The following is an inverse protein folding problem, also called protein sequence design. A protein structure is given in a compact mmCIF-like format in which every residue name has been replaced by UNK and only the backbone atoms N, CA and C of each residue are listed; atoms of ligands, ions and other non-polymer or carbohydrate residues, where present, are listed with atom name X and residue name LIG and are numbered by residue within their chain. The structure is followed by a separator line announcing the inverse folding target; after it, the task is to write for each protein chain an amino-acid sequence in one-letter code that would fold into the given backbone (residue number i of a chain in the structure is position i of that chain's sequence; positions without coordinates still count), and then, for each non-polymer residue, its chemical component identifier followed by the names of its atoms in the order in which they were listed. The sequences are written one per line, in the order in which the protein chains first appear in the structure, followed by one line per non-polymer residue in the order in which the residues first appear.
data_IF_474135571987
#
_entry.id   IF_474135571987
#
_cell.length_a   1.000
_cell.length_b   1.000
_cell.length_c   1.000
_cell.angle_alpha   90.00
_cell.angle_beta   90.00
_cell.angle_gamma   90.00
#
_symmetry.space_group_name_H-M   'P 1'
#
loop_
_entity.id
_entity.type
_entity.pdbx_description
1 polymer ?
#
# COMPACT_ATOMS: atom_id res chain seq x y z
N UNK A 1 6.21 1.33 -6.19
CA UNK A 1 4.84 0.45 -5.54
C UNK A 1 5.93 -0.56 -4.98
N UNK A 2 5.29 -1.17 -3.62
CA UNK A 2 5.66 -2.43 -2.94
C UNK A 2 4.29 -3.64 -3.21
N UNK A 3 4.80 -4.59 -3.13
CA UNK A 3 3.72 -5.54 -3.06
C UNK A 3 3.46 -5.70 -4.76
N UNK A 4 3.81 -5.71 -5.56
CA UNK A 4 3.53 -5.18 -6.60
C UNK A 4 2.43 -6.02 -7.37
N UNK A 5 2.56 -7.04 -7.41
CA UNK A 5 1.79 -8.29 -8.15
C UNK A 5 1.76 -8.35 -9.05
N UNK A 6 0.65 -8.67 -9.51
CA UNK A 6 -0.09 -8.10 -10.88
C UNK A 6 -0.89 -7.18 -11.32
N UNK A 7 -0.61 -6.10 -10.08
CA UNK A 7 -1.39 -4.52 -10.61
C UNK A 7 -1.40 -3.97 -11.72
N UNK A 8 -1.81 -3.38 -12.32
CA UNK A 8 -1.57 -2.27 -13.63
C UNK A 8 -1.35 -0.60 -13.50
N UNK A 9 -1.53 -0.51 -12.11
CA UNK A 9 -1.68 0.75 -11.39
C UNK A 9 -0.72 1.74 -12.21
N UNK A 10 0.70 1.20 -13.00
CA UNK A 10 1.71 2.06 -14.14
C UNK A 10 0.91 2.36 -15.07
N UNK A 11 0.24 1.47 -15.97
CA UNK A 11 -0.26 2.13 -17.07
C UNK A 11 -1.74 3.07 -16.91
N UNK A 12 -1.90 2.43 -15.73
CA UNK A 12 -3.13 3.74 -15.63
C UNK A 12 -2.87 4.92 -14.93
N UNK A 13 -1.74 4.83 -14.42
CA UNK A 13 -1.02 6.58 -13.76
C UNK A 13 0.06 7.05 -14.58
N UNK A 14 0.77 6.42 -15.33
CA UNK A 14 1.33 6.72 -16.36
C UNK A 14 1.45 8.32 -17.16
N UNK A 15 2.23 9.17 -16.71
CA UNK A 15 2.17 10.29 -17.05
C UNK A 15 3.41 10.93 -17.83
N UNK A 16 3.44 9.96 -18.42
CA UNK A 16 4.85 9.74 -19.57
C UNK A 16 6.46 10.52 -18.47
N UNK A 17 6.55 11.11 -17.49
CA UNK A 17 7.59 11.55 -16.92
C UNK A 17 8.30 11.01 -15.38
N UNK A 18 7.21 10.31 -15.22
CA UNK A 18 7.33 8.89 -13.41
C UNK A 18 8.47 8.50 -13.92
N UNK A 19 9.18 8.29 -13.00
CA UNK A 19 10.38 6.95 -13.04
C UNK A 19 9.33 5.89 -11.93
N UNK A 20 8.94 4.86 -12.35
CA UNK A 20 8.14 3.53 -11.71
C UNK A 20 8.86 2.69 -11.19
N UNK A 21 9.10 2.23 -9.90
CA UNK A 21 9.93 0.83 -9.43
C UNK A 21 8.49 -0.15 -8.88
N UNK A 22 8.30 -0.89 -9.95
CA UNK A 22 7.47 -2.07 -9.02
C UNK A 22 8.22 -3.02 -8.25
N UNK A 23 8.13 -3.61 -6.97
CA UNK A 23 9.16 -4.27 -6.10
C UNK A 23 7.95 -5.42 -5.55
N UNK A 24 8.58 -6.74 -5.64
CA UNK A 24 8.03 -7.86 -5.30
C UNK A 24 8.85 -8.98 -5.23
N UNK A 25 8.38 -10.08 -4.55
CA UNK A 25 9.06 -11.14 -4.75
C UNK A 25 9.61 -11.82 -5.64
N UNK A 26 10.83 -12.94 -5.38
CA UNK A 26 11.22 -12.57 -6.93
C UNK A 26 10.67 -13.44 -8.52
N UNK A 27 9.81 -14.59 -7.49
CA UNK A 27 8.82 -15.31 -8.67
C UNK A 27 7.62 -14.51 -8.80
N UNK A 28 6.86 -13.63 -7.73
CA UNK A 28 5.79 -12.87 -8.75
C UNK A 28 6.50 -11.68 -9.63
N UNK A 29 8.01 -11.09 -9.02
CA UNK A 29 8.44 -10.54 -10.52
C UNK A 29 8.20 -11.47 -11.94
N UNK A 30 9.26 -12.54 -11.55
CA UNK A 30 9.15 -13.31 -12.95
C UNK A 30 8.04 -13.72 -13.44
N UNK A 31 7.06 -13.79 -13.01
CA UNK A 31 5.87 -14.32 -13.48
C UNK A 31 5.16 -12.65 -13.87
N UNK A 32 5.59 -11.76 -13.46
CA UNK A 32 4.64 -10.59 -13.87
C UNK A 32 5.73 -10.11 -15.38
N UNK A 33 6.61 -10.49 -15.81
CA UNK A 33 7.30 -10.32 -16.68
C UNK A 33 6.89 -10.84 -17.65
N UNK A 34 6.27 -12.18 -17.64
CA UNK A 34 5.95 -13.04 -18.65
C UNK A 34 4.61 -12.49 -18.89
N UNK A 35 3.50 -11.56 -18.35
CA UNK A 35 2.01 -11.22 -18.04
C UNK A 35 2.20 -9.51 -18.97
N UNK A 36 3.01 -8.76 -18.11
CA UNK A 36 3.48 -7.44 -18.26
C UNK A 36 4.30 -6.76 -18.99
N UNK A 37 4.75 -6.47 -20.03
CA UNK A 37 6.21 -6.48 -20.94
C UNK A 37 6.20 -4.92 -20.02
N UNK A 38 7.67 -4.72 -19.12
CA UNK A 38 8.23 -3.83 -19.08
C UNK A 38 8.48 -2.40 -19.99
N UNK A 39 7.96 -1.47 -19.24
CA UNK A 39 8.26 -0.51 -19.87
C UNK A 39 9.99 0.70 -19.91
N UNK A 40 10.05 1.24 -20.56
CA UNK A 40 11.27 2.02 -20.52
C UNK A 40 11.16 3.09 -19.08
N UNK A 41 9.67 3.49 -19.00
CA UNK A 41 10.18 4.23 -17.21
C UNK A 41 9.83 3.25 -15.90
N UNK A 42 9.56 2.12 -16.42
CA UNK A 42 9.00 1.24 -15.30
C UNK A 42 10.51 -0.11 -15.04
N UNK A 43 10.57 0.11 -13.23
CA UNK A 43 11.80 -1.26 -13.32
C UNK A 43 11.03 -1.70 -12.46
N UNK A 44 11.08 -3.38 -12.38
CA UNK A 44 10.73 -4.60 -11.93
C UNK A 44 11.96 -4.78 -10.94
N UNK A 45 11.69 -4.57 -9.69
CA UNK A 45 12.92 -4.78 -8.76
C UNK A 45 12.05 -6.50 -7.68
N UNK A 46 12.79 -7.54 -8.15
CA UNK A 46 13.06 -8.37 -7.49
C UNK A 46 13.39 -8.94 -5.66
N UNK A 47 12.59 -8.90 -4.72
CA UNK A 47 13.00 -8.45 -3.23
C UNK A 47 12.02 -8.68 -2.32
N UNK A 48 12.32 -8.32 -1.00
CA UNK A 48 11.78 -8.12 -0.14
C UNK A 48 11.12 -6.62 0.17
N UNK A 49 9.89 -6.19 0.15
CA UNK A 49 9.59 -4.79 0.27
C UNK A 49 9.88 -4.33 1.94
N UNK A 50 10.44 -5.08 2.51
CA UNK A 50 11.15 -5.06 4.42
C UNK A 50 12.63 -4.67 4.09
N UNK A 51 13.07 -4.65 3.41
CA UNK A 51 14.43 -5.01 2.69
C UNK A 51 15.05 -3.41 2.05
N UNK A 52 16.43 -3.00 2.88
CA UNK A 52 16.44 -1.67 2.34
C UNK A 52 16.93 -1.76 0.71
N UNK A 53 17.20 -2.66 0.10
CA UNK A 53 18.34 -2.92 -1.14
C UNK A 53 17.00 -2.33 -2.46
N UNK A 54 15.95 -2.45 -2.23
CA UNK A 54 14.68 -1.54 -3.41
C UNK A 54 15.12 -0.17 -3.04
N UNK A 55 15.20 0.46 -2.22
CA UNK A 55 15.29 1.95 -1.82
C UNK A 55 16.58 2.44 -1.90
N UNK A 56 17.60 1.77 -1.57
CA UNK A 56 18.84 2.21 -2.17
C UNK A 56 19.36 1.81 -3.96
N UNK A 57 18.25 0.90 -4.45
CA UNK A 57 18.36 1.01 -5.91
C UNK A 57 17.88 2.12 -6.15
N UNK A 58 16.84 2.40 -5.76
CA UNK A 58 15.91 3.49 -6.43
C UNK A 58 16.75 5.43 -6.31
N UNK A 59 17.48 5.32 -4.82
CA UNK A 59 18.13 6.47 -4.88
C UNK A 59 19.42 6.36 -5.54
N UNK A 60 20.41 4.98 -5.47
CA UNK A 60 21.07 5.23 -6.53
C UNK A 60 20.40 5.78 -8.46
N UNK A 61 19.72 5.19 -8.37
CA UNK A 61 18.95 5.74 -10.08
C UNK A 61 18.47 7.11 -9.55
N UNK A 62 18.36 7.86 -8.87
CA UNK A 62 17.39 9.05 -8.79
C UNK A 62 17.84 9.77 -7.49
N UNK A 63 19.16 10.23 -7.25
CA UNK A 63 19.90 10.77 -6.04
C UNK A 63 19.04 11.46 -4.68
N UNK A 64 18.14 12.75 -5.62
CA UNK A 64 17.87 13.89 -5.25
C UNK A 64 16.17 13.89 -5.72
N UNK A 65 15.10 12.80 -6.11
CA UNK A 65 14.10 12.83 -6.20
C UNK A 65 13.01 12.62 -5.24
N UNK A 66 12.09 13.49 -5.13
CA UNK A 66 10.87 13.05 -4.27
C UNK A 66 10.86 11.31 -4.38
N UNK A 67 10.22 11.01 -3.60
CA UNK A 67 9.61 9.62 -3.50
C UNK A 67 8.31 9.17 -3.27
N UNK A 68 7.56 9.10 -4.16
CA UNK A 68 6.20 8.34 -3.37
C UNK A 68 6.19 6.76 -3.47
N UNK A 69 6.03 6.28 -2.19
CA UNK A 69 5.94 4.94 -2.14
C UNK A 69 4.69 4.21 -1.91
N UNK A 70 4.23 3.52 -2.85
CA UNK A 70 2.72 2.92 -2.75
C UNK A 70 2.62 1.39 -2.28
N UNK A 71 2.00 1.03 -1.16
CA UNK A 71 1.31 -0.42 -0.90
C UNK A 71 -0.23 -0.30 -0.93
N UNK A 72 -0.55 -1.40 -2.06
CA UNK A 72 -1.63 -1.69 -1.56
C UNK A 72 -2.13 -3.28 -1.71
N UNK A 73 -3.08 -3.49 -0.33
CA UNK A 73 -3.76 -4.38 -0.03
C UNK A 73 -2.13 -5.57 0.22
N UNK A 74 -1.03 -5.06 0.91
CA UNK A 74 -0.03 -5.31 1.18
C UNK A 74 0.44 -5.49 2.78
N UNK A 75 0.32 -4.32 3.59
CA UNK A 75 0.72 -4.40 4.96
C UNK A 75 -0.35 -5.33 5.86
N UNK A 76 -1.38 -5.51 5.97
CA UNK A 76 -2.45 -6.32 6.77
C UNK A 76 -1.81 -7.68 6.85
N UNK A 77 -1.43 -8.39 6.23
CA UNK A 77 -0.46 -10.13 5.81
C UNK A 77 0.99 -9.89 7.12
N UNK A 78 1.14 -8.15 7.34
CA UNK A 78 2.79 -8.39 8.43
C UNK A 78 2.08 -7.59 10.18
N UNK A 79 3.05 -8.24 10.64
CA UNK A 79 2.75 -7.69 12.49
C UNK A 79 3.19 -6.10 12.24
N UNK A 80 2.70 -5.44 12.91
CA UNK A 80 2.93 -3.77 12.82
C UNK A 80 4.18 -3.68 13.74
N UNK A 81 4.73 -4.28 14.22
CA UNK A 81 6.46 -3.62 14.29
C UNK A 81 7.51 -4.03 12.76
N UNK A 82 7.07 -4.59 12.80
CA UNK A 82 7.62 -5.22 10.77
C UNK A 82 7.22 -4.07 9.79
N UNK A 83 6.36 -3.32 10.05
CA UNK A 83 5.32 -1.89 8.85
C UNK A 83 5.82 -0.96 10.09
N UNK A 84 5.92 -0.98 11.49
CA UNK A 84 6.71 -0.01 11.72
C UNK A 84 8.51 0.12 12.09
N UNK A 85 8.63 -0.52 11.54
CA UNK A 85 10.60 -0.82 11.11
C UNK A 85 10.65 -0.36 9.91
N UNK A 86 9.82 -1.09 8.87
CA UNK A 86 10.18 -0.45 7.54
C UNK A 86 9.92 1.16 7.47
N UNK A 87 8.85 1.76 7.97
CA UNK A 87 8.40 3.21 7.75
C UNK A 87 9.88 3.88 8.70
N UNK A 88 10.35 3.46 9.52
CA UNK A 88 11.42 4.07 10.29
C UNK A 88 13.18 3.99 9.18
N UNK A 89 12.93 2.54 8.66
CA UNK A 89 14.07 2.39 7.75
C UNK A 89 14.16 3.42 6.61
N UNK A 90 12.84 3.46 6.08
CA UNK A 90 12.60 4.80 4.89
C UNK A 90 12.84 5.82 5.29
N UNK A 91 12.61 6.80 6.07
CA UNK A 91 12.99 7.81 6.45
C UNK A 91 14.27 8.27 6.67
N UNK A 92 15.21 6.95 6.44
CA UNK A 92 16.73 7.53 6.13
C UNK A 92 17.35 7.22 5.00
N UNK A 93 16.50 7.47 3.82
CA UNK A 93 16.37 7.78 2.31
C UNK A 93 16.06 9.06 2.05
N UNK A 94 15.70 10.04 3.34
CA UNK A 94 15.48 11.58 2.61
C UNK A 94 13.71 11.65 2.52
N UNK A 95 13.33 12.34 1.45
CA UNK A 95 11.62 12.84 1.55
C UNK A 95 10.92 12.42 0.90
N UNK A 96 10.22 11.31 1.47
CA UNK A 96 9.36 10.31 1.22
C UNK A 96 7.92 10.20 1.77
N UNK A 97 7.15 10.04 0.34
CA UNK A 97 5.85 9.94 1.19
C UNK A 97 5.26 8.73 0.60
N UNK A 98 4.73 7.82 1.75
CA UNK A 98 3.89 6.77 1.82
C UNK A 98 2.35 6.60 2.19
N UNK A 99 2.14 6.26 0.89
CA UNK A 99 0.21 5.97 0.82
C UNK A 99 -0.07 4.37 0.64
N UNK A 100 -0.52 4.27 1.69
CA UNK A 100 -1.53 2.38 1.57
C UNK A 100 -3.02 2.48 2.37
N UNK A 101 -3.60 1.66 1.36
CA UNK A 101 -4.74 1.09 2.23
C UNK A 101 -4.90 0.41 3.68
N UNK A 102 -5.33 0.42 5.01
CA UNK A 102 -5.90 -0.37 5.58
C UNK A 102 -6.71 -0.31 6.44
N UNK A 103 -7.27 -0.93 7.04
CA UNK A 103 -7.90 -1.28 8.11
C UNK A 103 -8.47 -0.28 9.21
N UNK A 104 -9.31 -0.49 10.13
CA UNK A 104 -9.71 -0.19 11.85
C UNK A 104 -9.77 -1.34 12.28
N UNK A 105 -9.59 -1.61 13.60
CA UNK A 105 -10.13 -3.20 14.10
C UNK A 105 -11.41 -3.90 14.00
N UNK A 106 -12.32 -3.05 13.92
CA UNK A 106 -13.52 -3.57 13.30
C UNK A 106 -13.67 -4.08 11.73
N UNK A 107 -13.34 -3.13 11.09
CA UNK A 107 -12.77 -3.13 9.45
C UNK A 107 -11.58 -4.78 9.27
N UNK A 108 -10.91 -5.22 10.38
CA UNK A 108 -10.01 -6.20 10.02
C UNK A 108 -10.77 -7.44 10.49
N UNK A 109 -11.77 -7.38 11.82
CA UNK A 109 -12.52 -8.79 11.88
C UNK A 109 -13.46 -8.97 11.27
N UNK A 110 -14.46 -8.36 10.27
CA UNK A 110 -15.24 -8.31 9.32
C UNK A 110 -14.33 -8.65 8.07
N UNK A 111 -13.35 -8.37 7.56
CA UNK A 111 -12.54 -9.10 6.66
C UNK A 111 -12.38 -10.51 7.02
N UNK A 112 -11.54 -10.28 8.15
CA UNK A 112 -10.92 -12.16 8.40
C UNK A 112 -12.01 -13.16 8.16
N UNK A 113 -13.54 -12.84 8.99
CA UNK A 113 -14.77 -13.34 9.15
C UNK A 113 -15.22 -13.90 8.05
N UNK A 114 -15.41 -12.78 6.91
CA UNK A 114 -16.22 -12.87 5.95
C UNK A 114 -15.65 -12.66 4.56
N UNK A 115 -14.87 -11.43 3.94
CA UNK A 115 -14.18 -11.81 2.40
C UNK A 115 -13.19 -12.75 2.77
N UNK A 116 -12.30 -13.56 3.99
CA UNK A 116 -11.01 -14.14 3.47
C UNK A 116 -11.57 -15.53 3.30
N UNK A 117 -13.07 -16.09 3.33
CA UNK A 117 -13.68 -16.77 3.53
C UNK A 117 -14.24 -16.98 1.79
N UNK A 118 -14.84 -15.95 1.21
CA UNK A 118 -15.52 -15.65 -0.19
C UNK A 118 -14.51 -15.93 -1.25
N UNK A 119 -13.10 -15.37 -0.33
CA UNK A 119 -11.65 -15.45 -1.81
C UNK A 119 -10.55 -16.72 -1.46
N UNK A 120 -11.40 -17.65 -1.25
CA UNK A 120 -10.79 -18.95 -0.53
C UNK A 120 -9.13 -19.18 0.14
N UNK A 121 -9.13 -17.82 1.02
CA UNK A 121 -8.36 -17.40 2.04
C UNK A 121 -8.61 -17.61 3.23
N UNK A 122 -9.32 -18.90 3.66
CA UNK A 122 -10.07 -18.74 5.23
C UNK A 122 -8.80 -18.80 5.72
N UNK A 123 -7.48 -19.41 5.58
CA UNK A 123 -6.26 -19.74 6.95
C UNK A 123 -5.25 -18.69 6.19
N UNK A 124 -5.14 -17.31 5.58
CA UNK A 124 -4.59 -16.53 5.84
C UNK A 124 -4.92 -15.68 6.83
N UNK A 125 -4.04 -15.54 7.79
CA UNK A 125 -4.31 -14.79 8.85
C UNK A 125 -3.84 -12.58 8.43
N UNK A 126 -4.33 -12.22 9.20
CA UNK A 126 -4.06 -10.70 8.97
C UNK A 126 -3.88 -10.05 10.19
N UNK A 127 -2.75 -9.74 10.53
CA UNK A 127 -2.17 -8.55 11.76
C UNK A 127 -2.39 -7.09 11.54
N UNK A 128 -2.22 -6.46 10.76
CA UNK A 128 -1.85 -4.96 10.74
C UNK A 128 -3.15 -4.36 10.15
N UNK A 129 -3.59 -3.15 11.73
CA UNK A 129 -4.83 -2.33 11.27
C UNK A 129 -4.41 -1.47 11.93
N UNK A 130 -5.09 -0.12 11.28
CA UNK A 130 -4.47 1.32 12.03
C UNK A 130 -6.13 1.53 12.39
N UNK A 131 -6.08 1.97 13.83
CA UNK A 131 -7.33 2.77 14.12
C UNK A 131 -7.47 4.44 13.89
N UNK A 132 -6.06 4.71 14.05
CA UNK A 132 -5.59 6.20 13.76
C UNK A 132 -4.35 6.53 13.09
N UNK A 133 -4.20 7.66 12.29
CA UNK A 133 -3.09 7.76 11.57
C UNK A 133 -2.31 8.50 12.69
N UNK A 134 -2.73 9.28 13.60
CA UNK A 134 -2.23 10.02 14.95
C UNK A 134 -1.31 9.04 15.43
N UNK A 135 -2.26 7.91 16.12
CA UNK A 135 -1.59 6.69 17.35
C UNK A 135 -0.77 5.95 15.79
N UNK A 136 -0.31 5.93 14.31
CA UNK A 136 0.43 5.29 13.91
C UNK A 136 1.98 5.94 13.90
N UNK A 137 1.50 7.40 13.70
CA UNK A 137 2.46 7.76 13.68
C UNK A 137 3.29 8.21 15.48
N UNK A 138 2.78 8.14 16.34
CA UNK A 138 3.16 8.30 17.19
C UNK A 138 4.49 7.10 17.56
N UNK A 139 3.66 6.09 17.01
CA UNK A 139 4.66 4.60 16.89
C UNK A 139 5.70 4.52 16.09
N UNK A 140 5.75 5.21 14.87
CA UNK A 140 6.74 5.39 13.95
C UNK A 140 8.00 6.21 14.96
N UNK A 141 7.39 7.04 15.73
CA UNK A 141 7.85 8.53 16.29
C UNK A 141 8.66 9.43 15.59
N UNK A 142 9.59 10.63 16.40
CA UNK A 142 10.67 11.31 15.76
C UNK A 142 10.48 11.86 13.93
N UNK A 143 9.06 12.76 14.51
CA UNK A 143 8.94 14.40 12.95
C UNK A 143 8.55 13.61 11.31
N UNK A 144 7.22 12.99 12.08
CA UNK A 144 6.47 12.93 11.26
C UNK A 144 5.89 14.41 10.43
N UNK A 145 6.00 15.47 9.20
CA UNK A 145 5.64 16.06 8.70
C UNK A 145 4.48 16.57 8.81
N UNK A 146 3.68 15.57 8.41
CA UNK A 146 2.09 15.47 7.51
C UNK A 146 1.41 14.33 7.33
N UNK A 147 0.66 14.25 7.67
CA UNK A 147 -0.68 12.70 7.48
C UNK A 147 -1.44 13.15 7.51
N UNK A 148 -2.38 12.21 6.41
CA UNK A 148 -3.71 12.17 6.09
C UNK A 148 -4.08 11.15 6.11
N UNK A 149 -5.58 10.67 6.64
CA UNK A 149 -6.27 9.98 6.89
C UNK A 149 -7.97 9.88 5.59
N UNK A 150 -7.90 9.05 4.82
CA UNK A 150 -9.12 9.53 4.02
C UNK A 150 -9.83 8.49 4.24
N UNK A 151 -11.89 7.84 4.03
CA UNK A 151 -11.55 7.00 3.52
C UNK A 151 -12.04 6.45 1.86
N UNK A 152 -11.99 4.83 2.17
CA UNK A 152 -10.87 4.26 0.92
C UNK A 152 -12.43 4.36 -0.37
N UNK A 153 -13.77 4.60 0.26
CA UNK A 153 -14.44 4.77 -1.26
C UNK A 153 -15.09 6.22 -1.65
N UNK A 154 -14.35 6.68 -0.79
CA UNK A 154 -14.76 8.18 -1.17
C UNK A 154 -14.82 8.55 -2.53
N UNK A 155 -13.82 8.05 -3.02
CA UNK A 155 -13.63 9.06 -4.53
C UNK A 155 -13.94 7.65 -5.63
N UNK A 156 -14.36 6.54 -5.18
CA UNK A 156 -14.44 5.58 -6.00
C UNK A 156 -16.18 5.76 -6.95
N UNK A 157 -16.36 6.28 -7.94
CA UNK A 157 -17.25 5.84 -8.90
C UNK A 157 -18.14 4.81 -8.49
N UNK A 158 -19.51 5.12 -8.19
CA UNK A 158 -20.40 4.32 -7.87
C UNK A 158 -21.67 3.81 -9.06
N UNK A 159 -20.89 4.40 -10.07
CA UNK A 159 -22.04 4.13 -10.99
C UNK A 159 -22.12 2.89 -11.48
N UNK A 160 -23.38 2.62 -11.84
CA UNK A 160 -23.39 0.80 -12.08
C UNK A 160 -23.44 0.00 -10.80
N UNK A 161 -22.97 0.09 -9.66
CA UNK A 161 -23.06 -0.57 -8.41
C UNK A 161 -24.51 -0.97 -8.46
N UNK A 162 -24.66 -2.09 -7.32
CA UNK A 162 -25.74 -2.59 -6.69
C UNK A 162 -25.97 -1.82 -5.61
N UNK A 163 -27.39 -1.26 -5.01
CA UNK A 163 -27.76 -0.79 -4.22
C UNK A 163 -26.64 -1.42 -2.95
N UNK A 164 -26.95 -2.61 -2.59
CA UNK A 164 -26.09 -3.14 -1.18
C UNK A 164 -24.86 -2.76 -1.19
N UNK A 165 -24.25 -3.10 -2.76
CA UNK A 165 -22.65 -2.58 -2.69
C UNK A 165 -22.57 -1.20 -2.22
N UNK A 166 -23.18 0.01 -2.68
CA UNK A 166 -23.38 0.92 -2.39
C UNK A 166 -23.63 1.93 -0.89
N UNK A 167 -24.60 0.98 -0.34
CA UNK A 167 -24.38 0.66 1.22
C UNK A 167 -23.17 0.70 2.03
N UNK A 168 -22.48 -0.57 1.46
CA UNK A 168 -21.88 -1.20 2.04
C UNK A 168 -20.12 -0.40 2.22
N UNK A 169 -20.32 0.49 0.84
CA UNK A 169 -19.25 1.63 0.73
C UNK A 169 -19.55 2.49 1.91
N UNK A 170 -20.47 2.91 1.75
CA UNK A 170 -21.17 4.40 2.67
C UNK A 170 -20.90 4.05 3.91
N UNK A 171 -21.64 2.97 4.47
CA UNK A 171 -21.36 2.65 6.06
C UNK A 171 -19.67 2.22 6.48
N UNK A 172 -19.08 1.49 5.21
CA UNK A 172 -17.95 1.29 5.17
C UNK A 172 -16.75 2.93 5.58
N UNK A 173 -17.00 4.13 4.88
CA UNK A 173 -16.92 5.23 4.91
C UNK A 173 -16.97 5.99 5.94
N UNK A 174 -18.52 6.05 6.37
CA UNK A 174 -19.32 6.42 7.85
C UNK A 174 -17.95 6.38 8.98
N UNK A 175 -17.66 4.93 9.21
CA UNK A 175 -16.94 4.58 10.55
C UNK A 175 -15.55 4.09 10.00
N UNK A 176 -15.31 4.67 8.68
CA UNK A 176 -13.59 4.82 8.44
C UNK A 176 -13.23 3.22 8.84
N UNK A 177 -13.88 2.13 7.97
CA UNK A 177 -13.63 0.86 8.12
C UNK A 177 -12.53 0.55 6.78
N UNK A 178 -12.30 1.04 6.26
CA UNK A 178 -11.78 1.02 4.90
C UNK A 178 -10.79 2.04 5.19
N UNK A 179 -9.60 2.37 4.93
CA UNK A 179 -9.38 3.74 4.51
C UNK A 179 -7.69 3.86 3.92
N UNK A 180 -7.52 5.16 3.41
CA UNK A 180 -6.25 5.31 2.93
C UNK A 180 -5.61 5.94 3.57
N UNK A 181 -4.54 6.06 3.89
CA UNK A 181 -3.26 6.47 4.58
C UNK A 181 -1.94 7.00 4.03
N UNK A 182 -1.77 8.44 4.25
CA UNK A 182 -0.20 9.11 3.41
C UNK A 182 0.19 9.51 4.99
N UNK A 183 1.34 9.52 4.37
CA UNK A 183 2.41 9.40 5.73
C UNK A 183 3.92 10.38 4.71
N UNK A 184 4.17 11.42 5.33
CA UNK A 184 5.36 12.19 5.14
C UNK A 184 6.60 11.63 5.94
N UNK A 185 6.92 11.23 5.55
CA UNK A 185 8.42 10.20 6.23
C UNK A 185 9.88 11.11 6.65
#
# INVERSE_FOLDING_TARGET
QLGCGLETTYYRCDNGKTRWYAVDLPHVIDYRKELLPQSERETYLAGDAFTENWIRQVRTDLPDAPILVTAGGLFHYFEEDKVISLFRMLRQFGEIEVVFDTVNKKGMAMMQKKYMKQVGHADVQMFFYVDSAVNLAGKIGGGLMDMTEEPYYRYIPKNGLKLSTKVSMAVSDRFCMVKMICLNL
#
